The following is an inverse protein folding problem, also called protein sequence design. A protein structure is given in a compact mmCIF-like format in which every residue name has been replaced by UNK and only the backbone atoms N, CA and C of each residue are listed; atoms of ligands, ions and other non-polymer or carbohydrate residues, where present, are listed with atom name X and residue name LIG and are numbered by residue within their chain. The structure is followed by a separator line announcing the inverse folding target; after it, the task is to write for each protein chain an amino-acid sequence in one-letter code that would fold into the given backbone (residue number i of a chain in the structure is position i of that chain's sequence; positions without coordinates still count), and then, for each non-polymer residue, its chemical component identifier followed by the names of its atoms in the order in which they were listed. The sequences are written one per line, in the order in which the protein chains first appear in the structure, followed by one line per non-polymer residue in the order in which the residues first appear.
data_IF_054467667090
#
_entry.id   IF_054467667090
#
_cell.length_a   1.000
_cell.length_b   1.000
_cell.length_c   1.000
_cell.angle_alpha   90.00
_cell.angle_beta   90.00
_cell.angle_gamma   90.00
#
_symmetry.space_group_name_H-M   'P 1'
#
loop_
_entity.id
_entity.type
_entity.pdbx_description
1 polymer ?
#
# COMPACT_ATOMS: atom_id res chain seq x y z
N UNK A 1 5.28 15.60 0.97
CA UNK A 1 5.52 14.89 2.70
C UNK A 1 4.95 13.87 2.72
N UNK A 2 5.04 12.95 3.78
CA UNK A 2 4.61 11.84 3.98
C UNK A 2 3.48 12.34 5.24
N UNK A 3 2.06 11.35 4.69
CA UNK A 3 1.04 11.84 5.39
C UNK A 3 0.70 11.38 7.11
N UNK A 4 2.01 10.20 7.44
CA UNK A 4 1.96 9.63 8.35
C UNK A 4 2.53 10.88 9.76
N UNK A 5 3.77 11.60 9.21
CA UNK A 5 4.12 13.15 9.82
C UNK A 5 2.90 14.44 9.56
N UNK A 6 2.49 14.32 8.48
CA UNK A 6 1.67 15.18 8.39
C UNK A 6 0.17 15.25 9.60
N UNK A 7 0.07 14.10 9.76
CA UNK A 7 -1.15 13.58 11.08
C UNK A 7 -0.90 14.69 12.34
N UNK A 8 0.18 13.53 12.77
CA UNK A 8 0.63 13.85 14.26
C UNK A 8 1.39 14.61 14.66
N UNK A 9 2.48 15.14 13.75
CA UNK A 9 3.56 16.41 13.93
C UNK A 9 3.37 17.36 13.64
N UNK A 10 3.08 17.66 12.16
CA UNK A 10 3.04 18.92 11.65
C UNK A 10 1.41 19.70 11.52
N UNK A 11 0.51 19.07 11.26
CA UNK A 11 -1.07 19.62 11.42
C UNK A 11 -1.58 19.23 13.15
N UNK A 12 -0.96 18.56 13.42
CA UNK A 12 -0.81 18.39 15.27
C UNK A 12 -0.67 19.55 15.92
N UNK A 13 0.54 19.60 15.53
CA UNK A 13 0.81 21.02 16.53
C UNK A 13 0.88 22.34 16.07
N UNK A 14 0.28 22.81 14.69
CA UNK A 14 -0.83 23.88 13.95
C UNK A 14 -1.94 23.62 14.86
N UNK A 15 -2.95 22.58 15.22
CA UNK A 15 -3.77 22.73 15.81
C UNK A 15 -3.40 23.15 17.15
N UNK A 16 -2.85 22.57 18.10
CA UNK A 16 -2.79 22.62 19.30
C UNK A 16 -2.39 24.21 19.19
N UNK A 17 -1.60 24.51 18.49
CA UNK A 17 -1.29 26.77 18.35
C UNK A 17 -2.81 27.03 18.26
N UNK A 18 -3.74 27.06 16.70
CA UNK A 18 -4.80 27.16 17.25
C UNK A 18 -5.52 27.22 18.47
N UNK A 19 -5.50 25.94 19.15
CA UNK A 19 -6.26 26.19 20.47
C UNK A 19 -5.90 26.74 21.54
N UNK A 20 -3.91 27.08 21.41
CA UNK A 20 -3.48 27.50 22.82
C UNK A 20 -3.03 29.04 22.87
N UNK A 21 -2.86 29.58 21.80
CA UNK A 21 -2.33 30.55 21.11
C UNK A 21 -2.83 31.08 19.94
N UNK A 22 -4.43 31.15 20.13
CA UNK A 22 -4.87 31.63 18.75
C UNK A 22 -5.34 33.01 18.86
N UNK A 23 -5.24 33.40 20.09
CA UNK A 23 -5.33 35.29 20.14
C UNK A 23 -3.44 35.71 19.63
N UNK A 24 -2.01 35.16 20.03
CA UNK A 24 -1.21 35.96 20.04
C UNK A 24 -0.64 35.52 18.36
N UNK A 25 -1.42 35.29 17.43
CA UNK A 25 -1.12 35.72 16.03
C UNK A 25 -2.14 34.94 15.21
N UNK A 26 -3.59 35.78 15.30
CA UNK A 26 -4.85 35.98 14.37
C UNK A 26 -4.85 35.19 12.98
N UNK A 27 -3.88 36.00 12.24
CA UNK A 27 -3.31 35.83 11.09
C UNK A 27 -2.52 34.41 10.30
N UNK A 28 -1.44 33.68 11.32
CA UNK A 28 -0.88 32.83 11.27
C UNK A 28 -1.85 31.21 11.55
N UNK A 29 -2.89 31.76 12.75
CA UNK A 29 -4.36 30.49 13.22
C UNK A 29 -4.97 30.70 11.87
N UNK A 30 -5.18 31.56 11.38
CA UNK A 30 -6.44 31.39 9.95
C UNK A 30 -5.71 30.57 8.80
N UNK A 31 -4.87 30.65 8.80
CA UNK A 31 -4.01 29.62 7.64
C UNK A 31 -3.47 28.64 8.64
N UNK A 32 -3.52 28.09 9.45
CA UNK A 32 -3.24 27.06 10.14
C UNK A 32 -4.71 26.30 9.87
N UNK A 33 -6.08 26.87 9.97
CA UNK A 33 -6.86 26.72 10.11
C UNK A 33 -7.93 25.98 8.45
N UNK A 34 -7.08 26.86 6.90
CA UNK A 34 -7.00 26.88 5.99
C UNK A 34 -6.18 25.24 5.85
N UNK A 35 -4.68 24.95 6.39
CA UNK A 35 -4.23 24.18 6.12
C UNK A 35 -4.85 22.87 6.91
N UNK A 36 -5.60 22.70 7.76
CA UNK A 36 -5.93 22.46 8.28
C UNK A 36 -7.50 21.37 7.52
N UNK A 37 -8.46 22.07 6.63
CA UNK A 37 -9.11 22.20 5.91
C UNK A 37 -9.12 21.10 5.18
N UNK A 38 -7.52 21.85 4.40
CA UNK A 38 -7.24 21.10 2.83
C UNK A 38 -6.19 19.70 2.95
N UNK A 39 -5.74 19.45 4.40
CA UNK A 39 -5.26 17.94 4.59
C UNK A 39 -6.39 17.60 5.08
N UNK A 40 -7.02 17.91 5.82
CA UNK A 40 -8.89 17.21 6.23
C UNK A 40 -9.79 16.39 5.01
N UNK A 41 -9.54 17.04 3.66
CA UNK A 41 -10.06 16.94 2.49
C UNK A 41 -9.57 15.41 1.92
N UNK A 42 -8.22 15.15 2.13
CA UNK A 42 -7.72 13.77 1.88
C UNK A 42 -7.20 12.83 2.37
N UNK A 43 -7.03 13.49 3.76
CA UNK A 43 -6.56 12.81 4.79
C UNK A 43 -6.99 11.16 5.36
N UNK A 44 -8.37 11.75 5.50
CA UNK A 44 -9.51 10.71 6.43
C UNK A 44 -9.17 9.20 4.93
N UNK A 45 -9.18 9.78 4.04
CA UNK A 45 -8.79 8.34 3.16
C UNK A 45 -7.75 7.51 3.26
N UNK A 46 -7.01 7.81 4.00
CA UNK A 46 -5.81 6.78 4.40
C UNK A 46 -6.39 5.51 5.98
N UNK A 47 -7.68 5.82 5.65
CA UNK A 47 -8.39 5.03 6.85
C UNK A 47 -9.25 4.18 6.37
N UNK A 48 -9.40 2.80 6.93
CA UNK A 48 -10.67 1.79 6.34
C UNK A 48 -11.33 1.85 7.08
N UNK A 49 -12.71 1.37 6.35
CA UNK A 49 -13.89 1.35 7.38
C UNK A 49 -14.81 0.91 8.57
N UNK A 50 -13.00 0.05 9.01
CA UNK A 50 -12.60 -0.65 10.50
C UNK A 50 -11.41 0.31 11.51
N UNK A 51 -10.91 1.58 10.82
CA UNK A 51 -10.21 2.35 11.21
C UNK A 51 -8.85 1.81 11.08
N UNK A 52 -8.27 0.76 10.18
CA UNK A 52 -6.89 0.33 9.83
C UNK A 52 -6.25 1.30 9.02
N UNK A 53 -5.12 1.96 9.67
CA UNK A 53 -4.13 2.93 8.58
C UNK A 53 -3.50 2.15 8.00
N UNK A 54 -3.44 2.78 6.34
CA UNK A 54 -2.50 2.53 5.62
C UNK A 54 -0.88 2.66 6.08
N UNK A 55 0.19 1.29 6.66
CA UNK A 55 0.95 1.76 7.13
C UNK A 55 2.21 2.27 5.78
N UNK A 56 2.84 3.78 5.68
CA UNK A 56 3.21 4.23 4.85
C UNK A 56 4.36 5.23 5.71
N UNK A 57 5.74 5.29 5.00
CA UNK A 57 6.96 6.56 5.58
C UNK A 57 7.20 5.83 6.85
N UNK A 58 8.09 6.61 7.39
CA UNK A 58 9.00 6.43 8.83
C UNK A 58 7.53 7.14 9.43
N UNK A 59 8.26 6.70 10.75
CA UNK A 59 7.64 6.94 12.34
C UNK A 59 6.65 5.88 12.58
N UNK A 60 6.35 4.70 11.81
CA UNK A 60 5.59 4.01 11.99
C UNK A 60 5.34 3.74 13.44
N UNK A 61 6.40 3.08 14.36
CA UNK A 61 6.60 2.68 15.35
C UNK A 61 5.27 4.12 16.33
N UNK A 62 4.60 4.71 16.04
CA UNK A 62 3.89 5.30 17.05
C UNK A 62 2.46 5.08 16.69
N UNK A 63 2.28 4.12 16.04
CA UNK A 63 0.33 3.33 15.72
C UNK A 63 -0.24 4.17 16.17
N UNK A 64 -0.67 4.40 16.94
CA UNK A 64 -2.05 5.05 16.73
C UNK A 64 -2.53 6.23 16.97
N UNK A 65 -0.85 6.89 17.03
CA UNK A 65 -0.68 8.62 16.72
C UNK A 65 -1.24 8.51 15.14
N UNK A 66 -1.58 8.16 14.65
CA UNK A 66 -1.60 8.22 13.15
C UNK A 66 -3.26 8.79 13.09
N UNK A 67 -4.05 8.47 13.91
CA UNK A 67 -5.20 9.63 14.62
C UNK A 67 -5.38 10.83 15.11
N UNK A 68 -4.29 11.16 15.47
CA UNK A 68 -3.46 12.28 16.17
C UNK A 68 -4.47 13.87 15.46
N UNK A 69 -4.26 13.46 14.45
CA UNK A 69 -5.01 14.57 13.03
C UNK A 69 -6.56 14.88 13.72
N UNK A 70 -7.64 13.82 13.74
CA UNK A 70 -8.79 13.87 14.29
C UNK A 70 -8.88 14.24 15.74
N UNK A 71 -7.95 14.06 16.70
CA UNK A 71 -8.05 14.08 18.11
C UNK A 71 -7.82 15.76 17.99
N UNK A 72 -6.71 16.36 17.56
CA UNK A 72 -5.99 17.81 17.96
C UNK A 72 -7.35 18.35 16.98
N UNK A 73 -7.49 17.97 15.97
CA UNK A 73 -8.90 18.75 15.05
C UNK A 73 -10.11 19.20 15.95
N UNK A 74 -10.82 17.80 16.66
CA UNK A 74 -11.64 18.12 17.71
C UNK A 74 -11.40 18.84 18.61
N UNK A 75 -9.83 18.83 19.35
CA UNK A 75 -9.64 20.02 20.33
C UNK A 75 -9.88 21.18 20.13
N UNK A 76 -9.04 21.49 18.60
CA UNK A 76 -9.16 22.54 18.73
C UNK A 76 -9.83 23.85 17.67
N UNK A 77 -11.38 22.69 17.22
CA UNK A 77 -12.82 23.49 17.19
C UNK A 77 -12.29 24.20 16.22
N UNK A 78 -12.25 23.67 14.55
CA UNK A 78 -11.90 24.34 13.44
C UNK A 78 -13.42 23.91 12.87
N UNK A 79 -13.50 25.37 12.26
CA UNK A 79 -15.02 25.96 11.90
C UNK A 79 -14.38 24.82 9.95
N UNK A 80 -15.87 25.13 9.90
CA UNK A 80 -16.15 24.56 7.84
C UNK A 80 -15.27 23.31 7.44
N UNK A 81 -14.90 22.55 8.23
CA UNK A 81 -14.19 21.61 7.37
C UNK A 81 -15.08 20.88 6.62
N UNK A 82 -14.23 20.16 4.98
CA UNK A 82 -15.03 19.94 3.90
C UNK A 82 -15.31 18.23 4.66
N UNK A 83 -16.84 17.56 3.76
CA UNK A 83 -16.51 16.32 3.46
C UNK A 83 -15.27 15.78 3.64
N UNK A 84 -15.42 14.42 4.46
CA UNK A 84 -16.75 13.80 5.54
C UNK A 84 -16.35 14.48 6.98
N UNK A 85 -15.62 15.39 7.07
CA UNK A 85 -14.98 16.10 8.59
C UNK A 85 -15.94 17.15 9.17
N UNK A 86 -17.21 17.15 8.56
CA UNK A 86 -18.16 18.69 8.78
C UNK A 86 -18.51 18.82 9.94
N UNK A 87 -19.55 17.45 11.04
CA UNK A 87 -19.49 17.54 12.22
C UNK A 87 -18.39 16.70 13.47
N UNK A 88 -18.61 17.10 14.63
CA UNK A 88 -17.60 16.19 15.63
C UNK A 88 -18.01 15.09 15.53
N UNK A 89 -19.87 14.53 15.17
CA UNK A 89 -19.43 13.20 15.27
C UNK A 89 -18.75 12.62 14.01
N UNK A 90 -18.71 12.88 13.20
CA UNK A 90 -18.01 12.26 12.38
C UNK A 90 -16.23 12.12 12.36
N UNK A 91 -15.75 13.39 12.95
CA UNK A 91 -14.29 13.91 13.62
C UNK A 91 -13.76 12.44 14.37
N UNK A 92 -15.13 12.12 15.47
CA UNK A 92 -15.21 11.06 16.86
C UNK A 92 -15.28 9.66 15.77
N UNK A 93 -16.41 9.83 15.21
CA UNK A 93 -16.06 8.09 14.03
C UNK A 93 -14.72 8.01 13.81
N UNK A 94 -14.33 9.15 12.60
CA UNK A 94 -12.78 8.33 12.64
C UNK A 94 -11.95 8.20 13.23
N UNK A 95 -11.64 8.47 14.49
CA UNK A 95 -10.62 8.79 15.65
C UNK A 95 -11.57 7.51 16.62
N UNK A 96 -12.61 7.06 16.64
CA UNK A 96 -12.53 6.03 17.90
C UNK A 96 -12.81 4.91 16.88
N UNK A 97 -12.57 4.73 15.29
CA UNK A 97 -12.75 3.59 14.65
C UNK A 97 -11.27 3.22 14.68
N UNK A 98 -10.74 3.98 14.37
CA UNK A 98 -8.68 4.10 14.62
C UNK A 98 -8.32 3.49 16.33
N UNK A 99 -8.73 4.23 17.13
CA UNK A 99 -8.77 3.73 18.26
C UNK A 99 -8.92 2.24 19.05
N UNK A 100 -10.75 1.69 18.17
CA UNK A 100 -10.95 0.63 18.67
C UNK A 100 -10.09 -1.01 17.69
N UNK A 101 -9.68 -0.16 16.08
CA UNK A 101 -8.79 -1.15 15.50
C UNK A 101 -7.66 -1.39 16.04
N UNK A 102 -6.68 -0.03 16.39
CA UNK A 102 -5.27 -0.94 17.58
C UNK A 102 -6.14 -1.78 18.80
N UNK A 103 -7.17 -1.30 19.54
CA UNK A 103 -7.37 -1.99 20.41
C UNK A 103 -7.15 -3.50 19.94
N UNK A 104 -8.38 -3.48 19.18
CA UNK A 104 -8.31 -5.20 18.29
C UNK A 104 -6.66 -5.67 17.88
N UNK A 105 -5.99 -5.05 17.48
CA UNK A 105 -4.86 -5.22 17.64
C UNK A 105 -3.50 -5.31 18.12
N UNK A 106 -3.51 -4.91 19.63
CA UNK A 106 -2.67 -4.90 20.55
C UNK A 106 -2.23 -6.09 21.14
N UNK A 107 -2.48 -7.48 21.38
CA UNK A 107 -1.86 -8.43 21.68
C UNK A 107 -0.53 -8.41 21.47
N UNK A 108 0.64 -7.99 20.76
CA UNK A 108 1.84 -8.41 20.77
C UNK A 108 2.42 -6.27 20.45
N UNK A 109 1.64 -5.64 20.76
CA UNK A 109 2.41 -4.21 20.82
C UNK A 109 3.31 -3.49 22.01
N UNK A 110 2.81 -4.29 23.14
CA UNK A 110 3.96 -4.68 24.59
C UNK A 110 4.54 -5.54 24.88
N UNK A 111 5.92 -5.21 25.58
CA UNK A 111 6.59 -6.01 26.09
C UNK A 111 6.25 -7.04 26.89
N UNK A 112 6.49 -7.74 27.74
CA UNK A 112 6.08 -8.16 28.65
C UNK A 112 6.27 -7.81 30.28
N UNK A 113 6.89 -6.52 30.40
CA UNK A 113 6.78 -5.49 31.17
C UNK A 113 5.34 -4.41 31.24
N UNK A 114 4.56 -4.88 29.96
CA UNK A 114 3.19 -3.66 29.68
C UNK A 114 4.06 -2.63 28.94
N UNK A 115 5.34 -2.17 28.59
CA UNK A 115 5.75 -0.96 27.52
C UNK A 115 5.47 -1.17 26.64
N UNK A 116 5.66 -0.13 25.37
CA UNK A 116 5.12 -0.42 23.94
C UNK A 116 6.25 -0.84 23.56
N UNK A 117 6.17 -1.85 22.53
CA UNK A 117 7.47 -2.12 21.95
C UNK A 117 7.78 -1.31 20.61
N UNK A 118 8.91 -1.46 20.28
CA UNK A 118 9.13 -0.84 18.57
C UNK A 118 8.79 -2.34 17.57
N UNK A 119 7.51 -1.53 16.62
CA UNK A 119 7.58 -2.44 15.94
C UNK A 119 6.10 -1.67 15.28
N UNK A 120 5.20 -2.45 14.50
CA UNK A 120 3.68 -2.31 14.16
C UNK A 120 2.90 -2.54 15.15
N UNK A 121 2.26 -4.28 14.32
CA UNK A 121 1.28 -4.62 15.31
C UNK A 121 1.69 -5.76 16.20
N UNK A 122 3.29 -5.85 16.20
CA UNK A 122 4.30 -6.77 17.06
C UNK A 122 5.60 -6.30 16.79
N UNK A 123 6.39 -6.72 18.04
CA UNK A 123 7.88 -6.11 17.97
C UNK A 123 8.25 -6.33 16.22
N UNK A 124 8.96 -5.49 15.93
CA UNK A 124 9.93 -5.17 14.29
C UNK A 124 11.11 -4.25 14.82
N UNK A 125 12.28 -5.09 15.03
CA UNK A 125 13.15 -3.71 14.75
C UNK A 125 13.88 -3.58 13.58
N UNK A 126 13.47 -4.19 12.31
CA UNK A 126 13.48 -3.83 10.97
C UNK A 126 13.21 -2.66 10.73
N UNK A 127 11.90 -2.33 11.42
CA UNK A 127 11.04 -1.25 10.80
C UNK A 127 11.63 0.09 12.14
N UNK A 128 12.81 -0.04 12.83
CA UNK A 128 13.31 1.10 13.47
C UNK A 128 14.17 1.98 12.62
N UNK A 129 13.99 3.34 13.34
CA UNK A 129 14.73 4.14 12.82
C UNK A 129 15.80 4.76 13.84
N UNK A 130 16.89 5.45 13.27
CA UNK A 130 18.13 5.95 13.99
C UNK A 130 17.57 6.92 15.67
N UNK A 131 16.77 7.69 15.41
CA UNK A 131 16.17 8.46 16.44
C UNK A 131 14.82 7.54 17.44
N UNK A 132 14.74 6.50 17.28
CA UNK A 132 13.81 5.52 18.18
C UNK A 132 14.40 5.22 19.51
N UNK A 133 13.65 5.52 20.28
CA UNK A 133 14.27 5.38 21.84
C UNK A 133 12.89 4.46 22.36
N UNK A 134 13.19 3.48 23.71
CA UNK A 134 11.78 3.13 24.31
C UNK A 134 11.04 4.40 25.15
N UNK A 135 11.21 5.57 24.69
CA UNK A 135 10.35 6.65 24.95
C UNK A 135 9.48 6.84 23.57
N UNK A 136 10.22 6.86 22.71
CA UNK A 136 9.46 7.27 21.38
C UNK A 136 7.80 6.58 20.74
N UNK A 137 8.42 6.12 21.21
CA UNK A 137 7.18 4.95 21.14
C UNK A 137 5.64 5.28 21.69
N UNK A 138 5.83 6.59 22.68
CA UNK A 138 4.88 7.03 23.35
C UNK A 138 4.38 8.12 22.51
N UNK A 139 4.73 8.46 21.25
CA UNK A 139 4.12 9.42 20.69
C UNK A 139 3.19 9.36 20.10
N UNK A 140 2.52 7.70 20.23
CA UNK A 140 0.90 7.25 20.42
C UNK A 140 0.03 7.74 20.84
N UNK A 141 0.48 8.67 21.92
CA UNK A 141 -0.38 8.97 22.85
C UNK A 141 -0.60 10.06 22.32
N UNK A 142 -0.29 10.79 21.55
CA UNK A 142 -1.01 11.98 20.83
C UNK A 142 -2.72 12.02 20.16
N UNK A 143 -3.07 10.90 19.88
CA UNK A 143 -4.49 10.80 19.67
C UNK A 143 -5.30 10.56 20.93
N UNK A 144 -4.63 10.95 22.10
CA UNK A 144 -5.22 10.64 23.19
C UNK A 144 -5.45 12.08 23.90
N UNK A 145 -5.12 13.25 23.00
CA UNK A 145 -5.57 14.44 23.79
C UNK A 145 -6.63 14.99 23.16
N UNK A 146 -7.41 14.14 23.12
CA UNK A 146 -9.03 14.39 22.71
C UNK A 146 -9.35 14.42 24.69
N UNK A 147 -8.83 13.89 25.64
CA UNK A 147 -9.31 13.84 27.15
C UNK A 147 -9.25 14.87 28.02
N UNK A 148 -8.65 15.61 27.23
CA UNK A 148 -8.52 17.25 27.59
C UNK A 148 -9.38 18.36 26.63
N UNK A 149 -10.64 17.82 26.78
CA UNK A 149 -12.26 18.23 26.11
C UNK A 149 -13.21 17.97 27.55
N UNK A 150 -13.57 19.09 28.25
CA UNK A 150 -14.27 19.19 28.66
C UNK A 150 -15.40 18.09 28.77
N UNK A 151 -15.80 17.53 30.21
CA UNK A 151 -17.00 15.76 30.32
C UNK A 151 -18.12 16.42 29.75
N UNK A 152 -18.68 17.57 29.43
CA UNK A 152 -19.78 18.03 29.01
C UNK A 152 -19.80 18.43 27.20
N UNK A 153 -18.30 18.30 26.57
CA UNK A 153 -17.95 18.83 25.30
C UNK A 153 -19.09 17.67 24.59
N UNK A 154 -19.79 18.88 23.20
CA UNK A 154 -20.51 18.33 22.24
C UNK A 154 -19.92 17.21 21.55
N UNK A 155 -18.66 16.80 21.62
CA UNK A 155 -18.04 15.75 20.89
C UNK A 155 -18.13 14.12 21.72
N UNK A 156 -18.40 14.17 23.01
CA UNK A 156 -18.65 13.31 24.09
C UNK A 156 -20.33 13.00 23.36
N UNK A 157 -21.34 14.23 23.52
CA UNK A 157 -22.51 13.30 23.44
C UNK A 157 -23.01 12.94 21.77
N UNK A 158 -22.74 13.83 20.71
CA UNK A 158 -22.79 13.53 19.49
C UNK A 158 -22.58 11.90 19.19
N UNK A 159 -23.34 11.24 18.44
CA UNK A 159 -23.30 10.17 18.03
C UNK A 159 -22.20 9.87 17.14
N UNK A 160 -21.71 8.86 16.97
CA UNK A 160 -20.54 8.63 15.75
C UNK A 160 -21.10 8.50 14.56
N UNK A 161 -20.76 9.23 13.14
CA UNK A 161 -21.30 8.94 11.74
C UNK A 161 -20.81 7.73 11.57
N UNK A 162 -21.51 7.11 10.47
CA UNK A 162 -20.99 6.29 9.81
C UNK A 162 -19.69 6.23 9.09
N UNK A 163 -19.02 5.62 8.22
CA UNK A 163 -17.77 5.49 7.64
C UNK A 163 -18.58 5.99 5.91
N UNK A 164 -17.91 6.88 5.61
CA UNK A 164 -18.49 7.78 4.40
C UNK A 164 -18.07 6.10 3.15
N UNK A 165 -19.84 6.35 2.96
CA UNK A 165 -19.87 5.93 1.59
C UNK A 165 -19.16 6.20 0.31
N UNK A 166 -18.23 5.23 -0.61
CA UNK A 166 -17.54 5.33 -1.40
C UNK A 166 -16.33 6.38 -1.22
N UNK A 167 -15.33 5.19 -0.88
CA UNK A 167 -13.88 5.86 -0.78
C UNK A 167 -13.32 5.51 -2.41
N UNK A 168 -13.83 4.99 -2.85
CA UNK A 168 -13.49 4.92 -4.40
C UNK A 168 -12.15 4.83 -4.56
N UNK A 169 -11.49 5.05 -6.13
CA UNK A 169 -10.06 5.42 -6.43
C UNK A 169 -10.20 6.84 -6.11
N UNK A 170 -8.93 7.48 -5.63
CA UNK A 170 -8.99 9.23 -5.60
C UNK A 170 -7.85 9.41 -6.02
N UNK A 171 -7.23 10.07 -6.74
CA UNK A 171 -6.02 11.18 -6.33
C UNK A 171 -5.84 12.09 -5.10
N UNK A 172 -4.80 12.00 -4.55
CA UNK A 172 -4.32 12.57 -3.40
C UNK A 172 -3.18 13.50 -3.93
N UNK A 173 -3.20 14.47 -4.22
CA UNK A 173 -2.32 15.84 -5.16
C UNK A 173 -0.80 15.94 -4.39
N UNK A 174 -0.97 16.08 -3.11
CA UNK A 174 0.17 15.63 -1.89
C UNK A 174 -0.24 14.50 -0.85
N UNK A 175 0.49 13.51 -1.44
CA UNK A 175 2.15 13.34 -1.82
C UNK A 175 1.70 12.76 -3.04
N UNK A 176 0.82 12.69 -3.81
CA UNK A 176 0.83 12.25 -5.34
C UNK A 176 0.78 10.61 -5.10
N UNK A 177 -0.32 10.24 -4.48
CA UNK A 177 -0.81 9.21 -4.28
C UNK A 177 -2.19 8.59 -4.67
N UNK A 178 -2.75 7.66 -5.57
CA UNK A 178 -4.18 7.09 -5.60
C UNK A 178 -4.64 6.26 -4.80
N UNK A 179 -5.25 6.69 -4.34
CA UNK A 179 -6.21 5.96 -3.05
C UNK A 179 -7.13 5.45 -3.25
N UNK A 180 -6.87 4.12 -2.95
CA UNK A 180 -7.91 2.92 -3.37
C UNK A 180 -8.78 2.16 -2.47
N UNK A 181 -10.18 2.25 -2.08
CA UNK A 181 -10.84 1.69 -1.44
C UNK A 181 -12.41 1.52 -2.44
N UNK A 182 -12.11 0.97 -3.51
CA UNK A 182 -13.53 0.58 -4.69
C UNK A 182 -14.47 -0.07 -3.48
N UNK A 183 -16.10 0.65 -3.76
CA UNK A 183 -16.80 -0.04 -3.12
C UNK A 183 -17.63 -1.23 -3.18
N UNK A 184 -17.08 -1.79 -4.18
CA UNK A 184 -17.45 -3.39 -4.18
C UNK A 184 -16.30 -4.20 -3.99
N UNK A 185 -15.03 -3.77 -3.44
CA UNK A 185 -13.61 -4.01 -3.66
C UNK A 185 -13.63 -5.07 -2.01
N UNK A 186 -12.70 -5.35 -1.76
CA UNK A 186 -12.70 -5.70 0.02
C UNK A 186 -11.16 -5.58 0.39
N UNK A 187 -10.53 -4.67 -0.53
CA UNK A 187 -9.34 -4.44 -0.15
C UNK A 187 -8.84 -2.68 -0.28
N UNK A 188 -8.39 -2.06 1.06
CA UNK A 188 -8.21 -0.39 0.68
C UNK A 188 -6.11 -0.65 0.95
N UNK A 189 -5.73 0.39 0.03
CA UNK A 189 -4.61 0.43 -0.01
C UNK A 189 -4.44 1.44 -0.84
N UNK A 190 -3.02 2.20 -1.08
CA UNK A 190 -2.10 3.25 -1.69
C UNK A 190 -1.91 2.66 -2.97
N UNK A 191 -1.42 3.55 -3.88
CA UNK A 191 -0.61 3.75 -5.29
C UNK A 191 0.21 4.53 -5.24
N UNK A 192 1.59 4.59 -5.36
CA UNK A 192 2.84 5.42 -4.82
C UNK A 192 3.72 5.50 -5.91
N UNK A 193 3.60 6.39 -6.26
CA UNK A 193 4.99 6.60 -7.68
C UNK A 193 5.95 7.41 -7.70
N UNK A 194 6.49 8.88 -7.23
CA UNK A 194 7.67 9.67 -6.87
C UNK A 194 7.90 9.32 -5.59
N UNK A 195 7.57 8.86 -4.68
CA UNK A 195 7.97 9.22 -3.28
C UNK A 195 8.97 8.41 -2.86
N UNK A 196 9.99 9.11 -2.40
CA UNK A 196 11.18 8.90 -1.78
C UNK A 196 11.79 9.69 -0.67
N UNK A 197 12.52 9.37 0.43
CA UNK A 197 13.33 10.41 1.23
C UNK A 197 15.00 10.31 0.84
N UNK A 198 15.43 11.62 0.56
CA UNK A 198 16.89 11.66 0.58
C UNK A 198 17.98 11.28 1.72
N UNK A 199 17.14 11.45 2.80
CA UNK A 199 17.77 10.92 4.19
C UNK A 199 18.00 9.13 4.29
N UNK A 200 19.43 8.78 4.21
CA UNK A 200 19.57 7.66 4.65
C UNK A 200 18.64 6.70 5.48
N UNK A 201 17.60 6.69 5.78
CA UNK A 201 17.23 6.07 7.24
C UNK A 201 16.77 4.57 6.51
N UNK A 202 17.13 3.83 8.02
CA UNK A 202 16.57 2.58 7.80
C UNK A 202 15.91 2.03 7.01
N UNK A 203 15.49 1.00 6.15
CA UNK A 203 14.24 0.51 5.13
C UNK A 203 13.78 1.34 4.18
N UNK A 204 14.38 3.02 3.95
CA UNK A 204 13.94 4.12 3.30
C UNK A 204 13.25 3.74 1.99
N UNK A 205 13.64 2.76 1.25
CA UNK A 205 13.09 2.12 0.06
C UNK A 205 11.81 1.48 -0.30
N UNK A 206 12.21 0.67 0.68
CA UNK A 206 10.82 0.09 1.35
C UNK A 206 9.40 0.85 1.89
N UNK A 207 9.74 1.56 2.86
CA UNK A 207 8.89 2.64 3.69
C UNK A 207 8.61 4.08 2.56
N UNK A 208 9.03 4.28 1.25
CA UNK A 208 8.40 5.36 0.64
C UNK A 208 8.55 4.64 -0.62
N UNK A 209 9.04 4.11 -1.59
CA UNK A 209 9.53 3.43 -2.96
C UNK A 209 8.80 2.61 -3.59
N UNK A 210 8.05 1.86 -2.79
CA UNK A 210 7.03 0.48 -2.93
C UNK A 210 5.86 1.23 -4.17
N UNK A 211 5.56 0.12 -5.23
CA UNK A 211 4.53 0.74 -5.99
C UNK A 211 2.86 0.68 -5.13
N UNK A 212 2.46 -0.45 -4.09
CA UNK A 212 1.66 0.44 -3.37
C UNK A 212 1.91 -0.48 -1.54
N UNK A 213 0.84 0.04 -1.20
CA UNK A 213 0.85 0.12 0.44
C UNK A 213 -0.49 -0.28 1.16
N UNK A 214 -0.89 -1.85 2.02
CA UNK A 214 -1.76 -2.00 1.99
C UNK A 214 -2.28 -1.54 3.83
N UNK A 215 -3.46 -1.50 3.84
CA UNK A 215 -4.00 -1.36 5.55
C UNK A 215 -4.47 -2.55 6.00
N UNK A 216 -4.47 -3.77 5.01
CA UNK A 216 -4.41 -4.82 5.74
C UNK A 216 -3.23 -6.14 5.64
N UNK A 217 -2.56 -5.57 4.03
CA UNK A 217 -1.31 -6.54 3.96
C UNK A 217 -0.20 -5.25 4.15
N UNK A 218 0.32 -5.36 5.69
CA UNK A 218 1.48 -4.40 5.63
C UNK A 218 2.65 -4.91 4.94
N UNK A 219 3.39 -3.95 4.19
CA UNK A 219 4.52 -4.08 3.37
C UNK A 219 5.52 -4.34 4.22
N UNK A 220 6.49 -4.99 4.11
CA UNK A 220 7.78 -5.55 4.12
C UNK A 220 8.75 -4.78 4.05
N UNK A 221 9.86 -4.76 5.37
CA UNK A 221 11.06 -4.20 5.60
C UNK A 221 12.46 -5.07 5.07
N UNK A 222 13.71 -4.82 4.76
CA UNK A 222 14.81 -5.54 4.49
C UNK A 222 15.24 -5.40 5.62
N UNK A 223 15.76 -7.06 6.30
CA UNK A 223 16.42 -7.37 7.10
C UNK A 223 17.80 -7.67 6.94
N UNK A 224 18.62 -7.11 5.68
CA UNK A 224 19.87 -7.71 5.37
C UNK A 224 19.81 -7.29 4.29
N UNK A 225 21.09 -7.38 3.17
CA UNK A 225 21.38 -6.69 2.09
C UNK A 225 21.51 -8.23 0.49
N UNK A 226 21.69 -8.82 1.68
CA UNK A 226 21.73 -10.45 0.40
C UNK A 226 20.91 -10.57 -0.07
N UNK A 227 20.60 -11.13 -1.15
CA UNK A 227 19.32 -12.25 -1.70
C UNK A 227 17.74 -11.55 -1.54
N UNK A 228 17.60 -11.54 -2.63
CA UNK A 228 16.11 -11.19 -2.38
C UNK A 228 15.21 -11.82 -1.37
N UNK A 229 15.50 -12.95 -0.45
CA UNK A 229 15.13 -12.89 0.81
C UNK A 229 14.78 -12.11 2.28
N UNK A 230 15.95 -11.18 1.77
CA UNK A 230 16.49 -10.61 2.92
C UNK A 230 15.76 -9.38 2.63
N UNK A 231 15.74 -8.84 1.39
CA UNK A 231 14.93 -7.54 1.07
C UNK A 231 14.29 -7.83 0.12
N UNK A 232 12.25 -8.09 0.64
CA UNK A 232 11.72 -8.73 0.17
C UNK A 232 10.56 -8.50 -0.64
N UNK A 233 10.45 -8.32 -2.47
CA UNK A 233 10.33 -7.34 -3.12
C UNK A 233 8.86 -7.23 -2.96
N UNK A 234 7.57 -7.48 -2.10
CA UNK A 234 6.38 -7.06 -2.51
C UNK A 234 6.54 -5.51 -2.68
N UNK A 235 4.82 -5.40 -3.61
CA UNK A 235 5.03 -4.74 -4.32
C UNK A 235 5.92 -3.25 -4.99
N UNK A 236 7.15 -4.61 -5.63
CA UNK A 236 8.07 -4.14 -6.16
C UNK A 236 8.70 -4.47 -7.21
N UNK A 237 9.23 -3.87 -8.05
CA UNK A 237 9.72 -4.33 -9.58
C UNK A 237 11.31 -4.09 -9.36
N UNK A 238 11.98 -5.45 -8.61
CA UNK A 238 13.79 -5.74 -8.20
C UNK A 238 14.72 -5.99 -9.26
N UNK A 239 15.76 -5.66 -9.88
CA UNK A 239 16.54 -6.10 -10.98
C UNK A 239 18.04 -6.65 -10.58
N UNK A 240 18.42 -7.38 -10.41
CA UNK A 240 19.99 -7.72 -10.28
C UNK A 240 20.58 -7.82 -11.29
N UNK A 241 22.33 -8.12 -11.62
CA UNK A 241 22.97 -7.85 -12.79
C UNK A 241 23.98 -9.57 -12.02
N UNK A 242 23.67 -9.74 -10.69
CA UNK A 242 25.37 -10.64 -10.23
C UNK A 242 24.33 -12.05 -9.54
N UNK A 243 23.60 -12.29 -10.56
CA UNK A 243 22.78 -13.61 -9.75
C UNK A 243 21.74 -13.67 -8.79
N UNK A 244 21.35 -12.60 -8.48
CA UNK A 244 20.54 -11.69 -7.24
C UNK A 244 21.08 -11.91 -6.00
N UNK A 245 22.48 -12.01 -6.16
CA UNK A 245 23.30 -11.61 -4.52
C UNK A 245 22.48 -10.20 -4.21
N UNK A 246 22.62 -9.72 -5.12
CA UNK A 246 21.85 -7.77 -4.87
C UNK A 246 20.69 -7.30 -5.61
N UNK A 247 20.05 -6.35 -5.17
CA UNK A 247 18.70 -6.26 -5.61
C UNK A 247 18.39 -4.96 -6.09
N UNK A 248 18.08 -3.77 -7.28
CA UNK A 248 17.71 -2.49 -6.93
C UNK A 248 16.39 -2.37 -7.56
N UNK A 249 16.25 -1.84 -6.77
CA UNK A 249 14.42 -1.32 -6.49
C UNK A 249 14.44 0.14 -7.30
N UNK A 250 13.23 0.81 -7.24
CA UNK A 250 12.60 1.90 -7.44
C UNK A 250 13.19 2.80 -6.24
N UNK A 251 13.91 3.63 -6.90
CA UNK A 251 14.75 4.82 -5.90
C UNK A 251 14.69 6.45 -6.50
N UNK A 252 14.49 7.37 -5.94
CA UNK A 252 14.52 8.66 -6.37
C UNK A 252 14.02 8.95 -7.81
N UNK A 253 12.88 8.51 -8.01
CA UNK A 253 12.12 8.29 -9.38
C UNK A 253 11.55 9.81 -9.87
N UNK A 254 11.44 10.13 -11.31
CA UNK A 254 10.89 11.43 -11.78
C UNK A 254 10.03 11.60 -11.03
N UNK A 255 9.31 12.83 -11.67
CA UNK A 255 8.19 13.52 -11.03
C UNK A 255 6.88 12.47 -11.99
N UNK A 256 5.77 12.14 -10.90
CA UNK A 256 4.43 10.91 -11.47
C UNK A 256 4.09 12.41 -12.61
N UNK A 257 3.84 11.49 -13.82
CA UNK A 257 2.45 12.29 -14.36
C UNK A 257 1.35 11.55 -14.53
N UNK A 258 0.48 12.39 -14.01
CA UNK A 258 -1.29 11.80 -13.67
C UNK A 258 -1.93 11.78 -15.14
N UNK A 259 -3.05 11.41 -15.46
CA UNK A 259 -3.83 11.20 -16.38
C UNK A 259 -5.11 10.56 -16.12
N UNK A 260 -5.88 10.19 -16.93
CA UNK A 260 -6.79 9.18 -16.91
C UNK A 260 -7.14 8.60 -18.30
N UNK A 261 -8.04 7.02 -18.34
CA UNK A 261 -7.80 5.93 -19.29
C UNK A 261 -9.09 5.77 -18.96
N UNK A 262 -10.11 4.98 -20.18
CA UNK A 262 -10.97 4.53 -20.07
C UNK A 262 -10.39 2.78 -20.31
N UNK A 263 -11.24 2.20 -18.82
CA UNK A 263 -11.32 0.78 -19.02
C UNK A 263 -12.61 0.21 -19.19
N UNK A 264 -12.92 -0.11 -20.11
CA UNK A 264 -14.19 -0.58 -20.73
C UNK A 264 -15.34 0.74 -21.02
N UNK A 265 -16.59 0.66 -19.95
CA UNK A 265 -17.21 2.22 -19.80
C UNK A 265 -16.94 2.94 -18.62
N UNK A 266 -16.08 2.79 -17.93
CA UNK A 266 -15.70 3.90 -16.95
C UNK A 266 -13.88 4.70 -17.05
N UNK A 267 -13.76 6.29 -16.58
CA UNK A 267 -12.63 6.82 -16.26
C UNK A 267 -12.26 6.25 -15.33
N UNK A 268 -11.18 6.10 -15.21
CA UNK A 268 -9.99 5.91 -13.83
C UNK A 268 -8.91 6.60 -13.92
N UNK A 269 -8.78 7.34 -12.91
CA UNK A 269 -7.24 7.91 -12.88
C UNK A 269 -5.99 7.49 -12.73
N UNK A 270 -4.59 7.27 -13.33
CA UNK A 270 -3.96 7.06 -13.72
C UNK A 270 -2.75 7.47 -13.45
N UNK A 271 -1.76 7.34 -13.16
CA UNK A 271 -0.57 7.61 -12.66
C UNK A 271 0.95 6.88 -13.36
N UNK A 272 1.61 7.64 -13.74
CA UNK A 272 3.23 6.92 -14.78
C UNK A 272 4.41 7.53 -14.53
N UNK A 273 5.55 7.03 -13.72
CA UNK A 273 6.46 7.25 -13.07
C UNK A 273 7.57 6.24 -13.59
N UNK A 274 8.72 7.75 -14.40
CA UNK A 274 9.95 7.04 -14.77
C UNK A 274 11.32 6.58 -13.58
N UNK A 275 12.30 5.41 -13.60
CA UNK A 275 13.07 5.59 -12.23
C UNK A 275 14.34 4.72 -13.26
N UNK A 276 15.09 4.64 -12.81
CA UNK A 276 16.61 4.09 -13.03
C UNK A 276 16.95 2.84 -11.96
N UNK A 277 16.79 1.71 -12.21
CA UNK A 277 17.79 0.72 -11.15
C UNK A 277 18.67 1.06 -10.66
N UNK A 278 19.30 1.26 -11.65
CA UNK A 278 21.14 1.81 -11.82
C UNK A 278 21.94 2.73 -11.81
N UNK A 279 22.55 3.66 -10.82
CA UNK A 279 23.05 4.90 -11.11
C UNK A 279 23.90 5.04 -12.49
N UNK A 280 24.09 4.10 -13.08
CA UNK A 280 24.93 4.26 -14.54
C UNK A 280 23.61 4.82 -16.12
N UNK A 281 22.35 4.42 -15.49
CA UNK A 281 21.43 4.83 -16.38
C UNK A 281 21.19 3.56 -17.53
N UNK A 282 21.79 2.87 -17.82
CA UNK A 282 21.53 2.18 -18.50
C UNK A 282 20.28 0.86 -18.72
N UNK A 283 19.54 0.79 -17.73
CA UNK A 283 18.24 0.70 -17.50
C UNK A 283 17.20 2.06 -17.25
N UNK A 284 16.43 2.45 -18.45
CA UNK A 284 15.24 3.07 -17.42
C UNK A 284 14.19 2.51 -17.56
N UNK A 285 13.18 2.48 -16.49
CA UNK A 285 11.98 1.65 -16.48
C UNK A 285 10.72 2.80 -16.41
N UNK A 286 10.23 3.20 -17.14
CA UNK A 286 8.59 3.76 -16.65
C UNK A 286 7.39 2.41 -16.52
N UNK A 287 7.13 3.00 -15.34
CA UNK A 287 5.86 2.03 -15.22
C UNK A 287 4.67 3.19 -15.02
N UNK A 288 3.62 2.59 -15.90
CA UNK A 288 1.91 3.30 -15.81
C UNK A 288 1.51 1.92 -14.68
N UNK A 289 0.70 2.61 -13.88
CA UNK A 289 -0.54 1.84 -12.87
C UNK A 289 -1.57 2.19 -12.99
N UNK A 290 -2.59 1.49 -13.41
CA UNK A 290 -3.89 1.48 -13.17
C UNK A 290 -4.57 0.89 -12.09
N UNK A 291 -5.60 1.54 -10.96
CA UNK A 291 -5.88 1.09 -10.25
C UNK A 291 -7.45 0.66 -10.37
N UNK A 292 -7.78 0.01 -9.35
CA UNK A 292 -9.31 -0.72 -9.09
C UNK A 292 -10.50 -0.19 -10.06
N UNK A 293 -11.34 -1.02 -10.96
CA UNK A 293 -12.32 -0.54 -11.45
C UNK A 293 -13.68 -1.56 -11.00
N UNK A 294 -14.77 -0.46 -11.51
CA UNK A 294 -16.01 -1.63 -11.00
C UNK A 294 -16.01 -2.76 -11.25
N UNK A 295 -15.62 -3.48 -12.61
CA UNK A 295 -15.31 -4.51 -12.85
C UNK A 295 -14.47 -5.60 -11.98
N UNK A 296 -13.33 -4.86 -12.03
CA UNK A 296 -12.03 -5.67 -11.05
C UNK A 296 -11.80 -4.92 -10.09
N UNK A 297 -12.47 -4.84 -8.88
CA UNK A 297 -12.48 -3.55 -7.56
C UNK A 297 -11.87 -4.01 -6.63
N UNK A 298 -10.52 -5.38 -6.89
CA UNK A 298 -9.62 -6.15 -5.97
C UNK A 298 -8.74 -6.28 -6.74
N UNK A 299 -8.19 -5.49 -7.85
CA UNK A 299 -7.11 -5.42 -8.78
C UNK A 299 -6.38 -4.54 -8.94
N UNK A 300 -5.56 -4.50 -9.54
CA UNK A 300 -4.28 -3.45 -9.60
C UNK A 300 -3.17 -3.75 -10.53
N UNK A 301 -3.45 -2.63 -11.72
CA UNK A 301 -2.44 -3.44 -13.22
C UNK A 301 -1.06 -2.44 -12.81
N UNK A 302 -0.17 -2.79 -13.37
CA UNK A 302 1.29 -2.23 -13.09
C UNK A 302 1.76 -2.87 -14.68
N UNK A 303 2.05 -1.57 -15.19
CA UNK A 303 2.70 -1.96 -16.71
C UNK A 303 3.89 -1.24 -16.60
N UNK A 304 5.11 -1.76 -17.17
CA UNK A 304 6.72 -1.62 -16.71
C UNK A 304 6.68 -1.99 -18.34
N UNK A 305 7.22 -0.71 -18.86
CA UNK A 305 8.14 -0.29 -20.19
C UNK A 305 9.23 0.03 -19.39
N UNK A 306 10.48 -1.32 -19.91
CA UNK A 306 11.97 -0.96 -19.54
C UNK A 306 12.30 -0.95 -20.89
N UNK A 307 13.30 0.11 -21.16
CA UNK A 307 14.02 0.59 -22.34
C UNK A 307 15.44 0.50 -21.73
N UNK A 308 16.44 -0.07 -22.36
CA UNK A 308 17.97 -0.38 -22.30
C UNK A 308 18.52 1.26 -22.87
N UNK A 309 19.51 2.02 -22.12
CA UNK A 309 19.92 3.07 -23.32
C UNK A 309 21.64 2.21 -23.13
N UNK A 310 22.26 1.31 -22.69
CA UNK A 310 23.66 0.79 -23.01
C UNK A 310 23.09 -0.95 -23.50
N UNK A 311 23.67 -1.53 -23.82
CA UNK A 311 23.76 -2.94 -23.62
C UNK A 311 23.95 -3.32 -22.07
N UNK A 312 23.96 -4.42 -21.91
CA UNK A 312 23.56 -5.19 -20.46
C UNK A 312 24.00 -6.38 -20.59
N UNK A 313 24.62 -7.06 -20.00
CA UNK A 313 24.89 -8.82 -19.12
C UNK A 313 23.40 -9.19 -18.70
N UNK A 314 23.29 -10.57 -18.55
CA UNK A 314 22.46 -11.19 -18.14
C UNK A 314 21.69 -10.32 -17.15
N UNK A 315 20.20 -10.19 -16.93
CA UNK A 315 19.53 -9.44 -15.75
C UNK A 315 18.23 -10.27 -15.35
N UNK A 316 18.81 -10.46 -14.20
CA UNK A 316 17.27 -10.85 -13.36
C UNK A 316 16.34 -9.71 -13.06
N UNK A 317 14.84 -10.35 -13.29
CA UNK A 317 14.10 -9.38 -12.68
C UNK A 317 12.99 -9.64 -11.56
N UNK A 318 12.62 -9.46 -10.58
CA UNK A 318 11.47 -9.99 -9.90
C UNK A 318 10.51 -8.94 -9.28
N UNK A 319 8.87 -9.29 -9.39
CA UNK A 319 8.26 -8.82 -8.85
C UNK A 319 7.12 -9.37 -8.01
N UNK A 320 6.86 -8.57 -7.03
CA UNK A 320 5.44 -9.04 -6.28
C UNK A 320 4.17 -8.34 -5.98
N UNK A 321 3.09 -9.15 -5.58
CA UNK A 321 2.07 -9.04 -5.37
C UNK A 321 2.48 -8.74 -3.52
N UNK A 322 1.38 -8.60 -3.13
CA UNK A 322 0.64 -8.46 -1.64
C UNK A 322 1.75 -9.28 -0.66
N UNK A 323 1.88 -9.33 0.70
CA UNK A 323 2.86 -10.29 1.60
C UNK A 323 1.19 -10.69 2.15
N UNK A 324 1.12 -11.83 2.58
CA UNK A 324 0.75 -12.70 3.19
C UNK A 324 0.69 -13.28 3.96
N UNK A 325 -0.06 -13.99 5.21
CA UNK A 325 0.58 -14.89 5.97
C UNK A 325 0.57 -16.02 5.90
N UNK A 326 2.07 -16.66 5.77
CA UNK A 326 2.44 -17.78 5.13
C UNK A 326 1.59 -19.41 6.31
N UNK A 327 1.07 -19.40 6.86
CA UNK A 327 0.71 -20.60 8.18
C UNK A 327 -0.93 -20.62 8.38
N UNK A 328 -1.13 -21.57 8.25
CA UNK A 328 -2.20 -22.18 8.85
C UNK A 328 -2.48 -21.96 10.25
N UNK A 329 -4.12 -21.50 10.04
CA UNK A 329 -4.42 -21.06 11.53
C UNK A 329 -4.41 -22.31 12.20
N UNK A 330 -4.70 -23.57 11.73
CA UNK A 330 -4.76 -24.97 12.81
C UNK A 330 -4.00 -25.51 13.80
N UNK A 331 -3.01 -25.24 12.51
CA UNK A 331 -1.54 -26.14 13.22
C UNK A 331 -0.06 -25.29 12.92
N UNK A 332 -0.53 -23.99 12.09
CA UNK A 332 0.97 -22.97 12.43
C UNK A 332 1.94 -23.81 10.82
N UNK A 333 1.46 -24.65 10.70
CA UNK A 333 2.08 -25.31 9.40
C UNK A 333 2.32 -24.64 8.29
N UNK A 334 3.45 -24.56 6.89
CA UNK A 334 3.09 -23.60 5.66
C UNK A 334 1.98 -23.93 5.24
N UNK A 335 1.34 -23.26 4.41
CA UNK A 335 0.09 -23.33 3.52
C UNK A 335 0.73 -24.09 2.44
N UNK A 336 -0.43 -25.20 1.97
CA UNK A 336 0.17 -26.41 0.92
C UNK A 336 -0.21 -25.49 0.00
N UNK A 337 0.46 -26.57 -1.36
CA UNK A 337 0.38 -26.27 -2.51
C UNK A 337 -1.21 -26.95 -3.15
N UNK A 338 -2.37 -26.47 -3.78
CA UNK A 338 -3.31 -27.02 -4.08
C UNK A 338 -3.56 -26.90 -5.52
N UNK A 339 -4.23 -28.35 -6.05
CA UNK A 339 -4.12 -28.61 -7.48
C UNK A 339 -5.28 -27.45 -7.95
N UNK A 340 -4.87 -27.13 -9.34
CA UNK A 340 -5.88 -26.34 -9.87
C UNK A 340 -6.98 -26.70 -10.20
N UNK A 341 -7.16 -27.80 -10.41
CA UNK A 341 -8.22 -28.70 -10.47
C UNK A 341 -9.49 -28.54 -9.89
N UNK A 342 -8.96 -28.33 -8.22
CA UNK A 342 -9.51 -28.12 -7.03
C UNK A 342 -9.72 -26.71 -6.31
N UNK A 343 -9.57 -25.89 -7.28
CA UNK A 343 -9.88 -24.04 -7.29
C UNK A 343 -11.35 -24.00 -7.39
N UNK A 344 -11.93 -24.06 -5.76
CA UNK A 344 -13.58 -23.69 -5.72
C UNK A 344 -13.20 -22.77 -4.19
N UNK A 345 -14.27 -22.08 -3.83
CA UNK A 345 -14.51 -21.12 -2.90
C UNK A 345 -14.65 -21.81 -1.29
N UNK A 346 -14.44 -23.58 -1.44
CA UNK A 346 -14.05 -24.18 -0.70
C UNK A 346 -12.86 -24.42 -0.07
N UNK A 347 -11.59 -23.99 -0.69
CA UNK A 347 -10.51 -23.20 -0.77
C UNK A 347 -10.06 -22.47 0.45
N UNK A 348 -9.97 -22.66 1.67
CA UNK A 348 -10.16 -21.60 2.58
C UNK A 348 -8.26 -20.86 2.51
N UNK A 349 -7.55 -22.26 2.48
CA UNK A 349 -6.29 -21.96 2.58
C UNK A 349 -5.25 -22.87 1.61
N UNK A 350 -4.55 -22.18 0.97
CA UNK A 350 -3.48 -22.50 0.13
C UNK A 350 -2.85 -21.55 -0.96
N UNK A 351 -1.84 -22.86 -1.99
CA UNK A 351 -1.23 -21.97 -3.12
C UNK A 351 -1.76 -22.39 -4.12
N UNK A 352 -1.91 -21.53 -5.16
CA UNK A 352 -2.57 -22.04 -6.23
C UNK A 352 -1.19 -21.90 -7.11
N UNK A 353 -0.87 -22.28 -8.11
CA UNK A 353 -0.09 -21.76 -8.92
C UNK A 353 -0.94 -22.20 -10.39
N UNK A 354 -0.25 -21.25 -11.23
CA UNK A 354 -0.81 -21.93 -12.70
C UNK A 354 0.74 -21.37 -13.44
N UNK A 355 0.63 -21.52 -15.19
CA UNK A 355 2.12 -21.08 -15.67
C UNK A 355 1.82 -19.86 -15.27
N UNK A 356 1.10 -18.94 -15.39
CA UNK A 356 1.54 -17.19 -15.71
C UNK A 356 1.13 -16.28 -14.54
N UNK A 357 0.69 -17.47 -13.30
CA UNK A 357 -0.05 -16.78 -12.13
C UNK A 357 -0.17 -17.39 -10.91
N UNK A 358 0.12 -16.88 -9.48
CA UNK A 358 0.23 -17.51 -7.95
C UNK A 358 -0.93 -16.24 -7.19
N UNK A 359 -1.58 -17.68 -6.42
CA UNK A 359 -2.81 -17.00 -5.37
C UNK A 359 -2.36 -17.74 -4.66
N UNK A 360 -2.41 -17.02 -3.36
CA UNK A 360 -2.23 -17.25 -1.89
C UNK A 360 -3.48 -16.86 -1.29
N UNK A 361 -3.85 -17.96 -0.83
CA UNK A 361 -5.18 -17.81 0.29
C UNK A 361 -5.21 -18.55 1.64
N UNK A 362 -5.49 -17.30 2.46
CA UNK A 362 -5.29 -17.45 3.81
C UNK A 362 -6.46 -17.17 4.65
N UNK A 363 -7.02 -18.29 5.32
CA UNK A 363 -8.44 -17.61 6.30
C UNK A 363 -9.38 -16.74 5.24
N UNK A 364 -9.77 -16.45 4.33
CA UNK A 364 -10.44 -15.79 3.52
C UNK A 364 -9.70 -14.57 3.05
N UNK A 365 -8.56 -14.11 3.64
CA UNK A 365 -7.49 -13.25 2.71
C UNK A 365 -6.73 -14.20 1.90
N UNK A 366 -7.05 -12.94 0.64
CA UNK A 366 -6.37 -13.47 -1.09
C UNK A 366 -5.01 -12.39 -1.10
N UNK A 367 -3.80 -12.92 -1.68
CA UNK A 367 -3.09 -11.97 -2.77
C UNK A 367 -2.78 -13.15 -3.60
N UNK A 368 -2.59 -12.58 -4.74
CA UNK A 368 -2.09 -13.26 -5.96
C UNK A 368 -1.63 -11.72 -6.58
N UNK A 369 -0.37 -12.73 -8.20
CA UNK A 369 -0.13 -12.35 -9.03
C UNK A 369 0.06 -12.80 -10.12
N UNK A 370 -0.77 -12.19 -11.38
CA UNK A 370 -1.00 -12.52 -12.73
C UNK A 370 -0.17 -12.19 -13.76
N UNK A 371 0.06 -12.40 -14.74
CA UNK A 371 0.86 -11.73 -15.88
C UNK A 371 0.13 -12.06 -17.15
N UNK A 372 0.29 -11.13 -18.14
CA UNK A 372 -0.04 -11.50 -19.90
C UNK A 372 1.39 -12.18 -20.27
N UNK A 373 1.30 -13.18 -21.00
CA UNK A 373 2.27 -14.28 -21.19
C UNK A 373 3.20 -12.87 -22.04
N UNK A 374 4.90 -12.62 -21.92
CA UNK A 374 5.51 -11.47 -22.69
C UNK A 374 5.74 -11.65 -23.99
N UNK A 375 5.55 -10.53 -24.88
CA UNK A 375 5.56 -10.89 -26.57
C UNK A 375 7.14 -10.57 -26.76
N UNK A 376 8.00 -11.39 -25.73
CA UNK A 376 9.65 -11.37 -26.53
C UNK A 376 9.37 -13.17 -25.78
N UNK A 377 9.98 -13.56 -26.88
CA UNK A 377 10.35 -15.26 -26.98
C UNK A 377 11.52 -15.54 -26.49
N UNK A 378 12.38 -14.64 -26.10
CA UNK A 378 13.76 -15.15 -25.26
C UNK A 378 13.78 -14.44 -23.67
N UNK A 379 12.47 -14.43 -23.28
CA UNK A 379 12.29 -14.34 -21.69
C UNK A 379 11.68 -15.15 -21.07
N UNK A 380 12.65 -15.38 -20.31
CA UNK A 380 11.95 -17.09 -19.43
C UNK A 380 11.78 -16.33 -18.11
N UNK A 381 10.21 -17.02 -17.43
CA UNK A 381 9.86 -16.23 -16.12
C UNK A 381 9.46 -17.79 -15.39
N UNK A 382 9.01 -17.32 -14.05
CA UNK A 382 8.89 -18.75 -12.91
C UNK A 382 7.74 -17.77 -12.01
N UNK A 383 6.90 -18.55 -11.40
CA UNK A 383 6.21 -18.19 -10.78
C UNK A 383 5.99 -18.73 -9.20
N UNK A 384 6.23 -17.99 -8.03
CA UNK A 384 6.40 -18.72 -7.07
C UNK A 384 5.31 -18.18 -5.50
N UNK A 385 5.36 -19.40 -4.86
CA UNK A 385 4.70 -18.37 -3.83
C UNK A 385 6.04 -17.89 -2.83
N UNK A 386 6.86 -16.60 -2.67
CA UNK A 386 7.90 -16.59 -2.42
C UNK A 386 8.13 -16.50 -0.97
N UNK A 387 8.84 -17.08 -0.70
CA UNK A 387 9.18 -17.35 0.97
C UNK A 387 10.13 -16.51 1.80
N UNK A 388 10.06 -15.13 1.89
CA UNK A 388 11.37 -13.92 2.68
C UNK A 388 11.34 -14.55 3.88
N UNK A 389 12.70 -14.30 4.20
CA UNK A 389 13.07 -14.42 5.77
C UNK A 389 12.15 -13.64 6.68
N UNK A 390 12.28 -14.43 8.20
CA UNK A 390 10.88 -13.76 8.77
C UNK A 390 10.97 -12.50 9.04
N UNK A 391 9.80 -11.99 9.73
CA UNK A 391 10.09 -11.08 10.50
C UNK A 391 10.06 -9.53 9.74
N UNK A 392 10.29 -10.11 8.61
CA UNK A 392 10.53 -8.63 7.30
C UNK A 392 8.89 -7.37 7.20
N UNK A 393 8.17 -8.70 7.34
CA UNK A 393 6.46 -7.92 7.08
C UNK A 393 6.20 -7.20 8.30
N UNK A 394 5.66 -5.91 8.14
CA UNK A 394 4.86 -5.33 9.42
C UNK A 394 3.80 -5.92 9.88
N UNK A 395 2.71 -7.40 9.77
CA UNK A 395 1.89 -6.91 9.89
C UNK A 395 1.69 -8.75 10.19
N UNK A 396 2.65 -9.66 9.86
CA UNK A 396 2.50 -10.84 10.20
C UNK A 396 4.41 -11.45 9.64
N UNK A 397 4.37 -12.63 11.52
CA UNK A 397 6.07 -12.75 11.49
C UNK A 397 6.43 -14.02 10.23
N UNK A 398 5.61 -14.19 9.70
CA UNK A 398 5.76 -15.25 7.84
C UNK A 398 5.01 -14.80 7.13
N UNK A 399 5.30 -14.52 6.16
CA UNK A 399 4.73 -14.53 5.03
C UNK A 399 4.71 -15.05 3.79
N UNK A 400 4.37 -14.88 2.88
CA UNK A 400 4.43 -15.44 1.79
C UNK A 400 4.43 -14.16 0.65
N UNK A 401 5.12 -14.03 -0.24
CA UNK A 401 5.17 -12.91 -1.63
C UNK A 401 4.08 -13.53 -2.98
N UNK A 402 3.19 -13.56 -3.25
CA UNK A 402 3.21 -14.12 -5.08
C UNK A 402 3.66 -13.68 -5.94
N UNK A 403 4.57 -14.28 -6.21
CA UNK A 403 5.71 -13.66 -7.42
C UNK A 403 6.09 -14.26 -8.40
N UNK A 404 6.79 -13.25 -9.34
CA UNK A 404 7.10 -13.24 -10.77
C UNK A 404 8.36 -13.35 -10.75
N UNK A 405 9.55 -14.34 -11.41
CA UNK A 405 10.91 -13.45 -11.35
C UNK A 405 11.30 -14.10 -12.87
N UNK A 406 11.42 -13.12 -13.54
CA UNK A 406 12.23 -13.34 -15.13
C UNK A 406 13.55 -12.93 -15.32
N UNK A 407 13.94 -14.04 -16.20
CA UNK A 407 16.01 -14.50 -16.89
C UNK A 407 15.81 -13.30 -17.85
N UNK A 408 16.46 -12.67 -18.49
CA UNK A 408 17.17 -11.96 -19.58
C UNK A 408 18.38 -12.44 -19.68
N UNK A 409 18.31 -13.76 -19.76
CA UNK A 409 19.75 -14.51 -19.94
C UNK A 409 20.94 -13.62 -21.54
N UNK A 410 20.69 -13.21 -22.05
CA UNK A 410 21.54 -12.87 -23.11
C UNK A 410 20.97 -10.58 -22.61
N UNK A 411 20.77 -10.59 -21.65
CA UNK A 411 20.82 -9.07 -21.12
C UNK A 411 19.73 -8.01 -22.23
N UNK A 412 19.66 -6.65 -22.44
CA UNK A 412 19.12 -6.39 -23.20
C UNK A 412 20.22 -5.46 -24.03
N UNK A 413 20.03 -5.57 -25.13
CA UNK A 413 21.07 -4.75 -26.61
C UNK A 413 20.50 -2.84 -25.94
N UNK A 414 21.20 -2.51 -26.40
CA UNK A 414 20.99 -1.00 -26.62
C UNK A 414 20.19 -0.73 -27.71
N UNK A 415 19.25 0.44 -27.02
CA UNK A 415 18.24 0.62 -27.32
C UNK A 415 16.96 -0.30 -27.36
N UNK A 416 17.37 -1.45 -26.73
CA UNK A 416 16.04 -2.59 -27.06
C UNK A 416 14.74 -2.52 -25.86
N UNK A 417 13.18 -2.57 -25.84
CA UNK A 417 12.36 -2.49 -25.42
C UNK A 417 11.74 -3.47 -25.07
N UNK A 418 10.98 -3.37 -23.75
CA UNK A 418 9.88 -4.90 -23.62
C UNK A 418 9.10 -4.25 -22.52
N UNK A 419 8.13 -5.01 -22.88
CA UNK A 419 6.96 -4.79 -21.72
C UNK A 419 6.66 -5.73 -21.00
N UNK A 420 6.61 -5.49 -19.58
CA UNK A 420 5.98 -6.26 -18.53
C UNK A 420 4.28 -5.62 -18.02
N UNK A 421 3.79 -6.93 -18.25
CA UNK A 421 1.86 -6.31 -18.04
C UNK A 421 2.32 -7.20 -16.22
N UNK A 422 1.91 -6.73 -15.67
CA UNK A 422 1.54 -7.61 -13.72
C UNK A 422 0.10 -7.00 -13.62
N UNK A 423 -0.63 -7.67 -12.97
CA UNK A 423 -2.01 -7.68 -12.83
C UNK A 423 -2.03 -8.50 -10.91
N UNK A 424 -2.25 -7.44 -10.22
CA UNK A 424 -1.70 -7.56 -8.64
C UNK A 424 -3.29 -7.39 -7.91
N UNK A 425 -3.52 -8.73 -7.25
CA UNK A 425 -4.85 -9.00 -6.65
C UNK A 425 -5.00 -9.24 -5.10
N UNK A 426 -5.82 -8.37 -4.35
CA UNK A 426 -5.78 -8.61 -3.06
C UNK A 426 -7.24 -8.62 -2.57
N UNK A 427 -7.64 -9.65 -1.58
CA UNK A 427 -9.43 -9.20 -0.90
C UNK A 427 -8.17 -9.22 0.72
N UNK A 428 -9.22 -8.46 1.76
CA UNK A 428 -9.13 -9.34 2.84
C UNK A 428 -10.46 -9.16 3.28
N UNK A 429 -11.12 -10.11 4.73
CA UNK A 429 -12.43 -10.00 5.29
C UNK A 429 -11.94 -8.95 6.22
N UNK A 430 -10.70 -8.61 7.00
CA UNK A 430 -10.89 -7.01 7.81
C UNK A 430 -10.86 -6.28 6.92
N UNK A 431 -11.39 -5.85 5.78
CA UNK A 431 -11.88 -4.62 5.33
C UNK A 431 -13.05 -4.40 4.40
N UNK A 432 -14.03 -3.29 5.09
CA UNK A 432 -15.11 -3.20 4.30
C UNK A 432 -16.23 -4.50 4.91
N UNK A 433 -15.83 -4.92 6.25
CA UNK A 433 -16.19 -6.26 6.99
C UNK A 433 -17.80 -6.27 6.64
N UNK A 434 -18.42 -5.30 6.91
CA UNK A 434 -19.82 -5.31 6.79
C UNK A 434 -20.67 -5.39 5.59
N UNK A 435 -19.92 -6.22 4.72
CA UNK A 435 -20.82 -6.96 3.67
C UNK A 435 -20.62 -8.15 3.54
N UNK A 436 -21.67 -8.78 2.72
CA UNK A 436 -21.04 -10.24 2.63
C UNK A 436 -20.06 -10.46 1.50
N UNK A 437 -19.29 -11.29 2.24
CA UNK A 437 -17.40 -11.71 2.30
C UNK A 437 -17.47 -12.10 0.22
N UNK A 438 -16.39 -11.57 -0.01
CA UNK A 438 -16.47 -12.33 -1.39
C UNK A 438 -15.71 -13.87 -1.55
N UNK A 439 -16.24 -14.13 -2.68
CA UNK A 439 -16.14 -15.48 -2.89
C UNK A 439 -14.33 -15.35 -3.58
N UNK A 440 -13.17 -15.03 -3.15
CA UNK A 440 -12.18 -14.95 -3.34
C UNK A 440 -11.52 -15.72 -4.85
N UNK A 441 -12.14 -16.95 -4.99
CA UNK A 441 -12.01 -17.54 -6.54
C UNK A 441 -12.75 -16.99 -7.66
N UNK A 442 -13.72 -16.44 -7.57
CA UNK A 442 -14.74 -15.97 -8.65
C UNK A 442 -14.04 -15.28 -9.26
N UNK A 443 -13.73 -14.12 -8.26
CA UNK A 443 -12.77 -12.54 -8.63
C UNK A 443 -11.35 -12.79 -9.14
N UNK A 444 -10.65 -14.08 -8.61
CA UNK A 444 -9.80 -14.22 -9.44
C UNK A 444 -9.75 -15.26 -10.57
N UNK A 445 -10.60 -15.68 -10.96
CA UNK A 445 -11.26 -16.26 -12.71
C UNK A 445 -11.16 -14.75 -13.06
N UNK A 446 -11.71 -13.89 -12.65
CA UNK A 446 -12.20 -12.62 -13.88
C UNK A 446 -11.23 -12.11 -13.35
N UNK A 447 -9.67 -12.60 -13.77
CA UNK A 447 -8.64 -11.40 -13.94
C UNK A 447 -8.52 -10.57 -15.37
N UNK A 448 -8.39 -9.22 -15.23
CA UNK A 448 -8.51 -8.53 -16.42
C UNK A 448 -7.33 -8.69 -17.15
N UNK A 449 -7.67 -8.39 -18.60
CA UNK A 449 -6.48 -8.71 -19.75
C UNK A 449 -6.06 -6.82 -20.37
N UNK A 450 -4.93 -6.90 -20.51
CA UNK A 450 -4.24 -5.74 -20.99
C UNK A 450 -4.05 -6.06 -22.81
N UNK A 451 -4.63 -5.44 -23.23
CA UNK A 451 -4.39 -5.24 -25.05
C UNK A 451 -3.97 -3.55 -25.49
N UNK A 452 -2.69 -3.73 -26.19
CA UNK A 452 -1.79 -2.80 -26.61
C UNK A 452 -2.75 -2.13 -28.18
N UNK A 453 -2.83 -0.82 -28.50
CA UNK A 453 -3.34 -0.48 -30.13
C UNK A 453 -2.37 -1.28 -31.29
N UNK A 454 -1.65 -1.51 -30.96
CA UNK A 454 -0.64 -2.27 -32.12
C UNK A 454 -0.93 -4.20 -31.99
N UNK A 455 -1.36 -4.61 -31.00
CA UNK A 455 -1.92 -5.75 -31.12
C UNK A 455 -3.36 -5.91 -31.42
N UNK A 456 -4.04 -5.05 -31.46
CA UNK A 456 -5.46 -5.07 -31.85
C UNK A 456 -6.03 -6.36 -32.79
N UNK A 457 -6.60 -7.30 -32.35
CA UNK A 457 -7.89 -8.03 -33.41
C UNK A 457 -8.94 -7.94 -33.53
N UNK A 458 -9.66 -8.04 -34.57
CA UNK A 458 -10.96 -7.69 -34.45
C UNK A 458 -11.56 -8.52 -33.85
N UNK A 459 -11.82 -9.35 -33.06
CA UNK A 459 -12.18 -10.54 -32.35
C UNK A 459 -12.14 -9.63 -31.14
N UNK A 460 -11.11 -8.80 -30.30
CA UNK A 460 -11.27 -8.60 -29.12
C UNK A 460 -12.77 -7.67 -28.41
N UNK A 461 -12.59 -8.76 -27.69
CA UNK A 461 -14.00 -8.39 -26.89
C UNK A 461 -14.26 -6.98 -25.83
N UNK A 462 -15.38 -6.61 -25.53
CA UNK A 462 -15.13 -5.99 -24.32
C UNK A 462 -14.56 -5.79 -23.34
N UNK A 463 -13.85 -7.33 -22.99
CA UNK A 463 -13.73 -7.34 -21.96
C UNK A 463 -12.12 -6.98 -21.58
N UNK A 464 -11.49 -6.51 -22.22
CA UNK A 464 -10.10 -5.93 -22.37
C UNK A 464 -10.19 -4.42 -21.72
N UNK A 465 -8.84 -4.47 -21.62
CA UNK A 465 -8.42 -2.89 -20.71
C UNK A 465 -7.52 -2.40 -21.89
N UNK A 466 -7.66 -1.74 -22.83
CA UNK A 466 -7.35 -0.98 -23.89
C UNK A 466 -6.08 0.08 -23.02
N UNK A 467 -4.87 0.14 -23.02
CA UNK A 467 -3.89 0.92 -22.58
C UNK A 467 -3.14 1.45 -23.88
N UNK A 468 -3.16 3.24 -23.96
CA UNK A 468 -2.73 3.48 -25.19
C UNK A 468 -1.49 4.03 -24.13
N UNK A 469 0.06 3.07 -24.48
CA UNK A 469 1.13 3.61 -24.13
C UNK A 469 1.46 4.61 -24.49
N UNK A 470 1.64 5.95 -23.47
CA UNK A 470 1.88 6.94 -24.34
C UNK A 470 3.63 6.94 -24.06
#
# INVERSE_FOLDING_TARGET
MCYYSGSFAIQFSQLLYIRFAGDLDPQRTERYRQQARDFGAGFWRYFDSEGAAIPFGRSLTYRFACGGFFAALALAGVDQMPVPLQTLGDVKGFLLRHLRWWARHSDNIFYPDGTLNIGWVYPNWYLAEDYNSPQSVYWALKSLVIVALDADHPFWVQPETPYPDGGGVSLVSAPQQILCNHPRGSHHFLLSFSQFIGIPFKASRAKYSKFAYSSAFGFSVPNGPVSLRQSPPDNTLAFSRDGGDTWAVKYKAEQAKFGKIMVCDEEVPIGTVSWYPWTDRSVVVTTTMIPPTSRWPDWHIRIHKIKATKSTSRVFLSEGGFAINSRQKSNHLLLPEVPVNEQTDAVADGIIRTGNSVLVLNNGDASGIAIDEPAKASLSFSMSAFDPEPNTNLMVSRSFIPLVEYDIEGGFKEEEEIILVAKVFAISTKVNSTREPPYPMERWLDAPRVTFPETRQSTDNDSHIYVNIL
#
